data_IF_423468589055
#
_entry.id   IF_423468589055
#
_cell.length_a   1.000
_cell.length_b   1.000
_cell.length_c   1.000
_cell.angle_alpha   90.00
_cell.angle_beta   90.00
_cell.angle_gamma   90.00
#
_symmetry.space_group_name_H-M   'P 1'
#
loop_
_entity.id
_entity.type
_entity.pdbx_description
1 polymer ?
#
# COMPACT_ATOMS: atom_id res chain seq x y z
N UNK A 1 6.37 -17.58 -25.24
CA UNK A 1 5.90 -17.41 -23.83
C UNK A 1 5.72 -15.93 -23.54
N UNK A 2 4.63 -15.76 -22.90
CA UNK A 2 3.84 -14.96 -22.42
C UNK A 2 4.15 -14.30 -21.18
N UNK A 3 4.34 -12.85 -21.08
CA UNK A 3 4.19 -11.47 -20.74
C UNK A 3 4.05 -12.15 -18.46
N UNK A 4 4.65 -13.07 -18.00
CA UNK A 4 4.23 -13.12 -16.62
C UNK A 4 4.81 -11.93 -15.64
N UNK A 5 5.77 -11.30 -16.08
CA UNK A 5 6.40 -10.28 -15.18
C UNK A 5 5.27 -8.80 -15.09
N UNK A 6 4.73 -8.10 -16.04
CA UNK A 6 3.89 -7.34 -15.60
C UNK A 6 2.57 -7.71 -15.15
N UNK A 7 2.21 -8.73 -15.16
CA UNK A 7 0.90 -9.48 -13.93
C UNK A 7 1.54 -9.08 -12.61
N UNK A 8 2.54 -9.95 -12.02
CA UNK A 8 2.73 -9.88 -10.46
C UNK A 8 2.68 -8.76 -10.14
N UNK A 9 3.23 -7.27 -10.06
CA UNK A 9 3.42 -6.32 -9.27
C UNK A 9 1.48 -5.63 -9.33
N UNK A 10 0.85 -5.66 -10.93
CA UNK A 10 -0.02 -4.90 -10.67
C UNK A 10 -1.56 -5.90 -10.32
N UNK A 11 -0.94 -7.21 -9.98
CA UNK A 11 -1.98 -8.09 -9.87
C UNK A 11 -2.08 -7.90 -8.04
N UNK A 12 -0.05 -8.07 -7.35
CA UNK A 12 -0.32 -7.96 -6.08
C UNK A 12 -0.58 -6.55 -5.58
N UNK A 13 -1.20 -5.43 -6.01
CA UNK A 13 -1.65 -3.93 -5.76
C UNK A 13 -2.54 -4.46 -5.76
N UNK A 14 -3.21 -5.19 -6.77
CA UNK A 14 -4.91 -5.23 -6.94
C UNK A 14 -5.71 -6.15 -5.57
N UNK A 15 -4.73 -7.06 -5.36
CA UNK A 15 -5.13 -7.99 -4.02
C UNK A 15 -4.81 -7.46 -2.92
N UNK A 16 -3.87 -6.25 -2.74
CA UNK A 16 -3.68 -6.03 -1.46
C UNK A 16 -4.53 -4.87 -1.57
N UNK A 17 -4.98 -4.10 -1.80
CA UNK A 17 -6.45 -2.64 -2.22
C UNK A 17 -7.58 -3.25 -0.94
N UNK A 18 -8.10 -4.58 -1.48
CA UNK A 18 -9.31 -5.14 -0.75
C UNK A 18 -8.81 -5.61 0.41
N UNK A 19 -7.49 -6.04 0.56
CA UNK A 19 -6.67 -6.41 1.70
C UNK A 19 -6.58 -5.04 2.89
N UNK A 20 -6.31 -4.44 2.29
CA UNK A 20 -6.29 -2.86 3.04
C UNK A 20 -7.77 -2.71 3.27
N UNK A 21 -8.16 -2.88 2.41
CA UNK A 21 -9.78 -2.13 3.15
C UNK A 21 -10.09 -3.00 4.06
N UNK A 22 -10.35 -4.17 4.36
CA UNK A 22 -10.69 -4.86 5.21
C UNK A 22 -9.94 -4.41 7.01
N UNK A 23 -8.97 -3.86 6.61
CA UNK A 23 -8.47 -3.20 7.88
C UNK A 23 -8.78 -1.95 8.39
N UNK A 24 -9.16 -1.11 7.40
CA UNK A 24 -9.66 -0.05 7.61
C UNK A 24 -11.05 -0.41 8.41
N UNK A 25 -11.96 -0.99 7.36
CA UNK A 25 -13.50 -1.15 7.91
C UNK A 25 -13.42 -1.93 9.46
N UNK A 26 -12.67 -2.74 9.43
CA UNK A 26 -12.47 -3.14 11.03
C UNK A 26 -11.64 -1.85 11.92
N UNK A 27 -11.00 -1.28 11.92
CA UNK A 27 -10.20 -0.37 12.89
C UNK A 27 -11.98 0.80 12.89
N UNK A 28 -12.27 1.21 11.90
CA UNK A 28 -13.25 1.92 12.13
C UNK A 28 -14.63 1.62 12.85
N UNK A 29 -15.17 0.06 12.96
CA UNK A 29 -15.95 -0.53 13.70
C UNK A 29 -15.78 -0.67 14.59
N UNK A 30 -14.26 -0.82 15.25
CA UNK A 30 -14.41 -1.65 16.05
C UNK A 30 -14.91 -0.71 17.64
N UNK A 31 -15.64 -1.27 18.58
CA UNK A 31 -15.84 -1.05 20.10
C UNK A 31 -14.57 -0.53 20.99
N UNK A 32 -13.66 0.03 20.47
CA UNK A 32 -12.59 0.58 21.35
C UNK A 32 -12.96 1.42 22.33
N UNK A 33 -12.24 1.56 23.57
CA UNK A 33 -12.66 2.40 24.90
C UNK A 33 -11.58 3.16 25.40
N UNK A 34 -10.27 2.23 25.23
CA UNK A 34 -9.11 3.07 25.30
C UNK A 34 -8.47 3.99 24.41
N UNK A 35 -7.79 5.12 25.01
CA UNK A 35 -7.54 6.13 23.85
C UNK A 35 -5.92 5.99 23.47
N UNK A 36 -5.34 4.66 23.81
CA UNK A 36 -3.91 4.31 23.31
C UNK A 36 -4.29 3.82 21.62
N UNK A 37 -5.24 2.23 22.14
CA UNK A 37 -5.85 1.85 20.87
C UNK A 37 -6.24 2.42 19.99
N UNK A 38 -7.09 3.72 20.46
CA UNK A 38 -8.09 4.56 19.43
C UNK A 38 -6.83 4.90 18.75
N UNK A 39 -5.74 5.50 19.14
CA UNK A 39 -4.61 6.31 18.20
C UNK A 39 -3.91 5.37 17.74
N UNK A 40 -3.73 4.15 17.75
CA UNK A 40 -3.21 3.08 17.37
C UNK A 40 -4.19 2.93 15.87
N UNK A 41 -5.51 2.37 16.09
CA UNK A 41 -5.90 2.17 15.14
C UNK A 41 -6.34 3.15 14.07
N UNK A 42 -6.48 4.64 14.51
CA UNK A 42 -6.64 5.29 13.88
C UNK A 42 -5.41 5.60 12.52
N UNK A 43 -4.25 5.38 13.78
CA UNK A 43 -2.84 4.89 12.30
C UNK A 43 -3.04 4.37 11.66
N UNK A 44 -3.23 2.96 12.11
CA UNK A 44 -3.67 1.83 11.12
C UNK A 44 -4.58 2.60 9.88
N UNK A 45 -5.73 3.11 9.88
CA UNK A 45 -6.51 3.63 8.83
C UNK A 45 -5.95 4.55 8.04
N UNK A 46 -5.05 5.77 8.73
CA UNK A 46 -4.83 6.80 7.86
C UNK A 46 -3.32 6.00 7.14
N UNK A 47 -2.53 5.35 7.87
CA UNK A 47 -1.25 4.31 6.75
C UNK A 47 -2.33 3.57 5.45
N UNK A 48 -3.56 2.44 5.82
CA UNK A 48 -3.50 2.06 4.99
C UNK A 48 -4.44 2.73 3.87
N UNK A 49 -5.27 3.96 4.29
CA UNK A 49 -5.64 4.72 3.36
C UNK A 49 -4.64 5.43 2.68
N UNK A 50 -3.67 6.22 2.79
CA UNK A 50 -2.04 5.93 1.76
C UNK A 50 -1.94 4.89 1.14
N UNK A 51 -1.59 3.99 1.61
CA UNK A 51 -1.39 2.90 1.00
C UNK A 51 -2.15 2.85 -0.30
N UNK A 52 -3.51 2.22 0.14
CA UNK A 52 -4.40 1.98 -1.31
C UNK A 52 -4.25 3.14 -2.06
N UNK A 53 -3.82 4.73 -1.87
CA UNK A 53 -3.99 5.45 -2.85
C UNK A 53 -2.39 5.37 -3.57
N UNK A 54 -1.36 5.00 -2.86
CA UNK A 54 -0.57 4.61 -3.59
C UNK A 54 -0.52 3.43 -4.79
N UNK A 55 -1.08 2.60 -4.15
CA UNK A 55 -1.22 1.25 -5.26
C UNK A 55 -1.59 2.05 -6.54
N UNK A 56 -3.41 2.51 -6.29
CA UNK A 56 -3.95 2.76 -7.82
C UNK A 56 -3.31 3.83 -8.37
N UNK A 57 -2.01 4.86 -7.86
CA UNK A 57 -1.24 5.58 -8.80
C UNK A 57 -0.33 4.66 -9.55
N UNK A 58 0.71 3.99 -8.47
CA UNK A 58 1.20 2.99 -9.23
C UNK A 58 0.83 1.91 -10.24
N UNK A 59 -0.62 1.34 -9.92
CA UNK A 59 -1.17 0.64 -11.38
C UNK A 59 -1.60 1.22 -12.18
N UNK A 60 -1.97 2.73 -12.46
CA UNK A 60 -1.96 3.73 -13.44
C UNK A 60 -0.62 3.88 -14.36
N UNK A 61 0.08 4.13 -13.20
CA UNK A 61 1.90 4.33 -13.87
C UNK A 61 2.30 3.04 -14.67
N UNK A 62 1.67 1.70 -14.08
CA UNK A 62 2.52 0.67 -14.53
C UNK A 62 1.95 0.13 -15.73
N UNK A 63 0.58 0.73 -15.99
CA UNK A 63 -0.40 0.29 -17.21
C UNK A 63 -0.24 0.88 -18.47
N UNK A 64 0.22 1.95 -17.83
CA UNK A 64 1.26 2.88 -18.79
C UNK A 64 2.59 3.48 -19.27
N UNK A 65 3.07 2.88 -18.69
CA UNK A 65 4.43 2.30 -18.38
C UNK A 65 4.88 0.85 -17.72
N UNK A 66 4.99 0.06 -18.57
CA UNK A 66 5.11 -1.73 -17.40
C UNK A 66 6.66 -1.29 -17.41
N UNK A 67 6.87 -2.62 -16.22
CA UNK A 67 8.23 -2.77 -16.12
C UNK A 67 8.64 -3.05 -17.61
N UNK A 68 10.51 -3.12 -17.54
CA UNK A 68 10.85 -4.20 -18.63
C UNK A 68 10.53 -5.49 -18.54
N UNK A 69 10.56 -6.11 -19.96
CA UNK A 69 10.43 -7.79 -19.91
C UNK A 69 12.05 -8.19 -19.94
N UNK A 70 11.92 -9.42 -18.69
CA UNK A 70 13.19 -10.28 -18.37
C UNK A 70 13.71 -9.18 -17.34
N UNK A 71 13.05 -8.52 -16.08
CA UNK A 71 13.33 -7.65 -15.04
C UNK A 71 13.12 -8.90 -13.95
N UNK A 72 14.60 -8.87 -12.98
CA UNK A 72 14.76 -9.92 -12.28
C UNK A 72 14.14 -9.60 -11.01
N UNK A 73 13.46 -10.51 -10.31
CA UNK A 73 12.46 -10.15 -8.68
C UNK A 73 13.64 -8.79 -7.53
N UNK A 74 12.89 -8.43 -7.21
CA UNK A 74 13.90 -7.32 -6.11
C UNK A 74 13.50 -7.76 -4.70
N UNK A 75 14.75 -8.34 -4.68
CA UNK A 75 14.57 -8.83 -2.65
C UNK A 75 13.94 -8.18 -1.43
N UNK A 76 13.40 -8.54 -1.04
CA UNK A 76 12.80 -7.65 0.35
C UNK A 76 14.16 -6.83 1.21
N UNK A 77 13.80 -6.35 2.25
CA UNK A 77 14.43 -5.56 2.53
C UNK A 77 15.63 -6.50 4.22
N UNK A 78 14.35 -7.20 3.58
CA UNK A 78 14.71 -8.63 4.93
C UNK A 78 16.24 -9.63 4.30
N UNK A 79 15.80 -9.92 3.09
CA UNK A 79 16.75 -10.74 1.84
C UNK A 79 17.75 -10.14 2.61
N UNK A 80 17.74 -8.51 1.88
CA UNK A 80 19.06 -7.98 1.55
C UNK A 80 19.76 -7.60 2.86
N UNK A 81 19.24 -7.86 3.98
CA UNK A 81 19.82 -7.55 5.25
C UNK A 81 20.35 -6.15 5.12
N UNK A 82 19.12 -5.35 5.03
CA UNK A 82 18.83 -3.71 5.12
C UNK A 82 18.19 -3.41 5.99
N UNK A 83 18.11 -2.23 6.77
CA UNK A 83 16.96 -1.51 6.94
C UNK A 83 15.46 -1.10 6.87
N UNK A 84 14.61 -1.16 7.35
CA UNK A 84 13.26 -0.93 6.45
C UNK A 84 13.25 0.28 6.26
N UNK A 85 12.36 0.37 5.13
CA UNK A 85 12.19 1.99 4.86
C UNK A 85 11.75 3.19 5.76
N UNK A 86 12.23 4.08 5.55
CA UNK A 86 11.30 4.96 6.47
C UNK A 86 10.10 4.91 6.79
N UNK A 87 8.75 5.67 8.14
CA UNK A 87 7.65 5.75 7.79
C UNK A 87 7.19 6.70 6.65
N UNK A 88 6.40 6.11 5.91
CA UNK A 88 5.49 7.40 5.16
C UNK A 88 4.81 8.32 5.56
N UNK A 89 4.74 8.98 5.22
CA UNK A 89 4.01 10.23 5.79
C UNK A 89 3.17 10.94 4.55
N UNK A 90 2.11 11.67 4.58
CA UNK A 90 1.48 12.48 3.99
C UNK A 90 1.92 13.20 2.83
N UNK A 91 3.42 14.28 3.20
CA UNK A 91 4.41 15.04 3.10
C UNK A 91 5.40 13.80 2.02
N UNK A 92 5.08 12.92 2.64
CA UNK A 92 6.41 11.99 1.81
C UNK A 92 5.91 11.21 0.52
N UNK A 93 4.68 11.18 0.45
CA UNK A 93 3.99 10.25 -0.25
C UNK A 93 3.17 11.64 -1.46
N UNK A 94 3.32 12.64 -1.27
CA UNK A 94 2.14 13.71 -1.94
C UNK A 94 0.32 13.16 -1.29
N UNK A 95 0.44 12.40 -0.78
CA UNK A 95 -0.99 11.88 -0.57
C UNK A 95 -1.45 12.48 0.66
N UNK A 96 -2.87 13.10 0.59
CA UNK A 96 -3.82 13.58 1.76
C UNK A 96 -4.93 12.19 1.90
N UNK A 97 -4.51 12.05 3.13
CA UNK A 97 -5.69 10.93 3.80
C UNK A 97 -6.96 11.35 4.14
N UNK A 98 -7.15 12.49 4.00
CA UNK A 98 -8.28 13.65 4.53
C UNK A 98 -9.45 13.97 3.39
N UNK A 99 -8.71 13.27 2.26
CA UNK A 99 -9.69 13.33 1.14
C UNK A 99 -9.87 11.77 0.45
N UNK A 100 -11.13 11.83 -0.27
CA UNK A 100 -11.53 10.49 -0.48
C UNK A 100 -10.32 10.27 -1.32
N UNK A 101 -10.40 8.63 -1.25
CA UNK A 101 -9.52 7.93 -2.27
C UNK A 101 -10.33 7.59 -3.75
N UNK A 102 -9.69 8.60 -4.70
CA UNK A 102 -10.30 8.78 -5.99
C UNK A 102 -10.08 6.94 -6.88
#
# INVERSE_FOLDING_TARGET
>A
MRSQETVDDVSYMKAMIPHHSIAIMTSERAHIKDPEVRKMADGIIDAQVREIAQMKQMIARLQANPAPEGAPDLPSYRDRGASPPPPQTDESTGIDTRKPIS
#
